data_IF_639107471498
#
_entry.id   IF_639107471498
#
_cell.length_a   1.000
_cell.length_b   1.000
_cell.length_c   1.000
_cell.angle_alpha   90.00
_cell.angle_beta   90.00
_cell.angle_gamma   90.00
#
_symmetry.space_group_name_H-M   'P 1'
#
loop_
_entity.id
_entity.type
_entity.pdbx_description
1 polymer ?
#
# COMPACT_ATOMS: atom_id res chain seq x y z
N UNK A 1 -6.19 3.13 4.46
CA UNK A 1 -5.16 2.44 4.40
C UNK A 1 -4.04 3.03 5.56
N UNK A 2 -3.37 1.81 5.72
CA UNK A 2 -2.23 1.88 6.58
C UNK A 2 -0.99 2.15 6.04
N UNK A 3 -0.20 2.78 6.40
CA UNK A 3 1.21 3.44 6.12
C UNK A 3 1.98 3.46 7.04
N UNK A 4 3.21 3.30 6.41
CA UNK A 4 4.67 3.85 7.12
C UNK A 4 5.72 4.75 5.91
N UNK A 5 6.25 5.47 6.55
CA UNK A 5 7.15 6.27 5.94
C UNK A 5 9.06 5.98 6.75
N UNK A 6 9.91 6.74 6.46
CA UNK A 6 11.00 6.71 6.73
C UNK A 6 11.50 5.48 6.94
N UNK A 7 11.46 4.48 6.04
CA UNK A 7 12.04 3.37 5.99
C UNK A 7 12.97 3.45 4.78
N UNK A 8 14.48 2.88 5.28
CA UNK A 8 15.52 2.26 4.43
C UNK A 8 15.31 1.11 3.73
N UNK A 9 14.61 0.13 4.09
CA UNK A 9 14.22 -0.71 3.25
C UNK A 9 13.49 -0.98 2.16
N UNK A 10 12.37 0.17 2.13
CA UNK A 10 12.13 0.80 0.80
C UNK A 10 12.82 0.96 -0.43
N UNK A 11 13.48 1.34 -0.06
CA UNK A 11 14.53 2.25 -1.14
C UNK A 11 15.99 0.79 -1.61
N UNK A 12 15.94 -0.54 -0.96
CA UNK A 12 16.45 -1.32 -1.24
C UNK A 12 15.63 -2.29 -2.82
N UNK A 13 14.16 -1.93 -2.43
CA UNK A 13 13.48 -2.80 -3.18
C UNK A 13 12.19 -2.10 -3.46
N UNK A 14 12.06 -1.06 -4.11
CA UNK A 14 10.65 -0.09 -3.96
C UNK A 14 9.89 -0.01 -5.05
N UNK A 15 10.17 -1.16 -5.65
CA UNK A 15 8.77 -2.00 -6.70
C UNK A 15 8.05 -2.87 -5.95
N UNK A 16 8.66 -3.21 -5.01
CA UNK A 16 7.99 -4.47 -4.25
C UNK A 16 6.93 -3.34 -3.79
N UNK A 17 6.55 -2.82 -3.21
CA UNK A 17 5.42 -1.52 -2.16
C UNK A 17 4.68 -1.00 -3.48
N UNK A 18 3.67 -0.77 -2.60
CA UNK A 18 2.16 0.53 -2.86
C UNK A 18 2.36 1.90 -2.73
N UNK A 19 2.27 2.63 -3.09
CA UNK A 19 2.32 3.77 -2.24
C UNK A 19 1.42 4.94 -2.63
N UNK A 20 1.27 5.62 -1.71
CA UNK A 20 0.17 6.57 -1.63
C UNK A 20 0.45 8.02 -1.61
N UNK A 21 0.34 8.84 -2.47
CA UNK A 21 0.63 10.45 -2.21
C UNK A 21 -0.88 11.17 -1.65
N UNK A 22 -0.76 12.08 -0.46
CA UNK A 22 -1.85 12.50 0.12
C UNK A 22 -2.06 13.96 -0.50
N UNK A 23 -3.46 14.59 0.39
CA UNK A 23 -3.24 16.14 0.43
C UNK A 23 -4.25 16.29 1.59
N UNK A 24 -3.88 17.55 2.35
CA UNK A 24 -4.36 17.72 3.32
C UNK A 24 -4.73 16.80 4.52
N UNK A 25 -4.36 16.41 5.28
CA UNK A 25 -2.77 15.70 5.85
C UNK A 25 -2.78 13.93 5.81
N UNK A 26 -4.57 13.71 5.60
CA UNK A 26 -4.26 11.95 5.39
C UNK A 26 -5.57 11.71 4.51
N UNK A 27 -5.93 12.71 3.18
CA UNK A 27 -6.45 12.04 2.33
C UNK A 27 -5.68 11.15 1.01
N UNK A 28 -6.21 10.15 0.71
CA UNK A 28 -5.46 9.82 -0.48
C UNK A 28 -5.89 10.50 -1.55
N UNK A 29 -5.46 10.97 -2.76
CA UNK A 29 -5.57 11.72 -3.91
C UNK A 29 -4.61 10.60 -4.72
N UNK A 30 -4.33 9.57 -4.84
CA UNK A 30 -3.79 8.81 -5.46
C UNK A 30 -3.03 7.46 -4.91
N UNK A 31 -3.63 6.25 -5.40
CA UNK A 31 -2.64 4.93 -4.98
C UNK A 31 -1.93 4.44 -5.88
N UNK A 32 -0.38 3.98 -5.91
CA UNK A 32 0.22 2.94 -7.18
C UNK A 32 0.01 1.82 -6.52
N UNK A 33 0.30 0.72 -7.61
CA UNK A 33 0.35 -0.80 -7.08
C UNK A 33 2.07 -0.90 -7.77
N UNK A 34 2.98 -1.06 -6.77
CA UNK A 34 4.23 -2.29 -7.17
C UNK A 34 4.97 -0.94 -8.01
N UNK A 35 4.55 0.27 -7.90
CA UNK A 35 5.23 1.42 -8.59
C UNK A 35 5.69 2.70 -7.82
N UNK A 36 6.79 3.22 -7.73
CA UNK A 36 6.72 4.08 -7.29
C UNK A 36 6.37 5.74 -7.76
N UNK A 37 6.65 6.49 -6.71
CA UNK A 37 5.55 7.64 -7.42
C UNK A 37 6.36 9.00 -6.78
N UNK A 38 7.67 8.74 -6.25
CA UNK A 38 8.66 10.20 -5.99
C UNK A 38 10.05 9.52 -6.55
N UNK A 39 10.65 10.05 -6.71
CA UNK A 39 12.39 10.14 -6.59
C UNK A 39 13.14 9.51 -5.23
N UNK A 40 12.27 9.75 -4.27
CA UNK A 40 12.71 9.22 -2.70
C UNK A 40 11.81 8.25 -2.54
N UNK A 41 11.17 7.09 -2.70
CA UNK A 41 9.99 6.45 -2.44
C UNK A 41 10.18 5.71 -0.61
N UNK A 42 11.44 5.97 -0.29
CA UNK A 42 11.45 5.81 1.46
C UNK A 42 10.83 6.85 2.50
N UNK A 43 10.43 8.11 1.38
CA UNK A 43 9.45 9.27 2.01
C UNK A 43 8.07 9.04 2.38
N UNK A 44 7.52 8.42 1.02
CA UNK A 44 6.83 8.54 0.55
C UNK A 44 5.50 7.58 1.26
N UNK A 45 4.70 7.91 1.64
CA UNK A 45 3.47 6.75 2.46
C UNK A 45 3.35 5.65 1.58
N UNK A 46 3.97 4.35 2.06
CA UNK A 46 4.61 3.14 1.54
C UNK A 46 3.14 2.25 2.32
N UNK A 47 2.86 1.66 1.76
CA UNK A 47 1.35 0.25 1.95
C UNK A 47 1.69 -0.72 2.41
N UNK A 48 1.47 -0.43 4.03
CA UNK A 48 1.74 -2.13 4.63
C UNK A 48 1.20 -3.50 4.34
N UNK A 49 -0.14 -3.27 3.41
CA UNK A 49 -1.48 -4.23 3.42
C UNK A 49 -2.08 -4.36 3.93
N UNK A 50 -2.30 -3.34 4.89
CA UNK A 50 -3.77 -3.14 6.07
C UNK A 50 -4.61 -2.35 5.19
N UNK A 51 -5.60 -2.86 5.36
CA UNK A 51 -6.89 -1.94 4.49
C UNK A 51 -8.12 -1.88 5.35
N UNK A 52 -8.91 -1.38 5.67
CA UNK A 52 -10.20 -1.04 6.50
C UNK A 52 -11.47 -0.29 5.28
N UNK A 53 -12.49 -1.06 5.22
CA UNK A 53 -13.36 -0.28 4.35
C UNK A 53 -14.91 -0.29 5.43
N UNK A 54 -15.34 1.23 5.75
CA UNK A 54 -16.89 1.47 6.23
C UNK A 54 -17.85 0.71 5.99
N UNK A 55 -18.10 0.00 4.66
CA UNK A 55 -18.91 -1.36 4.54
C UNK A 55 -18.64 -2.19 3.20
N UNK A 56 -18.78 -3.15 3.81
CA UNK A 56 -18.66 -4.46 3.47
C UNK A 56 -18.94 -4.37 1.59
N UNK A 57 -19.83 -3.71 1.47
CA UNK A 57 -20.18 -3.51 -0.21
C UNK A 57 -19.91 -2.79 -0.98
N UNK A 58 -18.72 -2.12 -0.36
CA UNK A 58 -17.41 -1.42 -1.01
C UNK A 58 -16.17 -1.84 -1.71
N UNK A 59 -15.82 -2.52 -0.73
CA UNK A 59 -14.99 -3.41 -0.95
C UNK A 59 -15.42 -4.64 -1.88
N UNK A 60 -16.42 -5.31 -1.82
CA UNK A 60 -16.66 -6.13 -2.81
C UNK A 60 -17.55 -5.68 -4.15
N UNK A 61 -17.74 -4.05 -4.02
CA UNK A 61 -17.95 -3.78 -5.95
C UNK A 61 -16.70 -3.57 -6.23
N UNK A 62 -15.59 -2.84 -5.53
CA UNK A 62 -14.90 -2.20 -6.16
C UNK A 62 -13.22 -3.78 -6.33
N UNK A 63 -13.55 -4.50 -5.85
CA UNK A 63 -12.91 -6.03 -6.00
C UNK A 63 -13.52 -6.33 -7.49
N UNK A 64 -14.96 -6.73 -7.35
CA UNK A 64 -15.71 -7.37 -8.41
C UNK A 64 -15.36 -6.36 -9.83
N UNK A 65 -15.33 -5.29 -9.57
CA UNK A 65 -14.83 -4.15 -10.87
C UNK A 65 -13.51 -4.47 -11.58
N UNK A 66 -12.57 -4.82 -10.42
CA UNK A 66 -10.68 -4.98 -11.04
C UNK A 66 -10.82 -6.01 -11.33
N UNK A 67 -11.86 -7.58 -10.64
CA UNK A 67 -11.82 -8.65 -11.40
C UNK A 67 -12.26 -8.47 -12.80
N UNK A 68 -13.33 -8.30 -12.78
CA UNK A 68 -14.50 -7.58 -14.28
C UNK A 68 -13.14 -7.42 -15.20
N UNK A 69 -12.34 -5.81 -15.04
CA UNK A 69 -11.79 -5.48 -15.79
C UNK A 69 -10.61 -6.08 -16.04
N UNK A 70 -9.98 -7.40 -15.60
CA UNK A 70 -9.03 -7.95 -15.50
C UNK A 70 -7.50 -7.25 -15.33
N UNK A 71 -7.41 -6.21 -14.87
CA UNK A 71 -6.23 -5.56 -14.21
C UNK A 71 -5.86 -6.02 -13.14
N UNK A 72 -4.61 -6.81 -14.03
CA UNK A 72 -3.53 -7.08 -12.99
C UNK A 72 -2.08 -6.73 -12.93
N UNK A 73 -1.41 -6.97 -12.38
CA UNK A 73 0.26 -6.68 -11.58
C UNK A 73 1.00 -7.48 -11.33
N UNK A 74 1.82 -8.06 -12.12
CA UNK A 74 2.33 -9.17 -11.99
C UNK A 74 1.71 -10.53 -12.21
N UNK A 75 0.34 -10.49 -12.73
CA UNK A 75 -0.80 -11.93 -12.70
C UNK A 75 -1.61 -11.99 -11.81
N UNK A 76 -1.42 -11.17 -10.99
CA UNK A 76 -2.30 -11.16 -9.72
C UNK A 76 -2.66 -9.49 -9.21
N UNK A 77 -4.14 -10.22 -8.59
CA UNK A 77 -4.78 -8.87 -8.01
C UNK A 77 -4.22 -8.62 -6.48
N UNK A 78 -4.07 -7.08 -6.79
CA UNK A 78 -3.57 -6.48 -5.01
C UNK A 78 -4.80 -5.21 -5.07
N UNK A 79 -5.23 -5.27 -3.05
CA UNK A 79 -6.04 -4.37 -2.47
C UNK A 79 -5.25 -2.93 -2.56
N UNK A 80 -3.94 -2.81 -2.78
CA UNK A 80 -3.87 -1.51 -3.69
C UNK A 80 -4.51 -0.80 -4.63
N UNK A 81 -4.42 -1.92 -5.89
CA UNK A 81 -5.32 -1.57 -6.82
C UNK A 81 -6.89 -1.43 -6.54
N UNK A 82 -7.76 -2.29 -5.86
CA UNK A 82 -8.91 -1.63 -5.40
C UNK A 82 -8.89 -0.40 -4.61
N UNK A 83 -7.87 -0.08 -3.68
CA UNK A 83 -8.05 1.26 -3.33
C UNK A 83 -7.94 2.18 -4.26
N UNK A 84 -6.92 2.30 -5.01
CA UNK A 84 -6.96 2.87 -6.41
C UNK A 84 -8.24 3.20 -7.20
N UNK A 85 -8.85 1.86 -7.21
CA UNK A 85 -10.19 2.07 -7.95
C UNK A 85 -11.30 3.07 -7.00
N UNK A 86 -11.03 3.20 -5.52
CA UNK A 86 -11.91 3.83 -4.84
C UNK A 86 -11.17 5.34 -4.47
N UNK A 87 -10.33 5.42 -5.12
CA UNK A 87 -9.82 6.99 -4.52
C UNK A 87 -9.76 7.96 -5.92
N UNK A 88 -10.11 6.93 -7.38
CA UNK A 88 -10.33 7.28 -8.75
C UNK A 88 -11.65 7.08 -9.07
N UNK A 89 -12.47 6.65 -8.13
CA UNK A 89 -14.11 6.94 -8.17
C UNK A 89 -14.13 8.01 -6.83
N UNK A 90 -13.43 8.91 -6.34
CA UNK A 90 -13.94 10.09 -5.67
C UNK A 90 -14.16 9.61 -4.43
N UNK A 91 -14.19 8.58 -3.71
CA UNK A 91 -14.61 8.31 -2.79
C UNK A 91 -13.39 8.52 -1.60
N UNK A 92 -13.77 9.08 -0.47
CA UNK A 92 -13.33 9.79 0.50
C UNK A 92 -12.18 8.56 0.95
N UNK A 93 -10.66 8.39 0.98
CA UNK A 93 -9.72 7.67 1.70
C UNK A 93 -8.76 8.09 2.19
N UNK A 94 -8.82 7.21 3.42
CA UNK A 94 -8.00 7.96 4.79
C UNK A 94 -6.71 7.58 4.95
N UNK A 95 -5.46 7.91 4.93
CA UNK A 95 -4.26 7.25 5.20
C UNK A 95 -3.57 7.37 6.96
N UNK A 96 -3.34 6.00 7.73
CA UNK A 96 -3.32 5.98 8.93
C UNK A 96 -1.54 5.75 8.33
N UNK A 97 -0.67 6.59 9.43
CA UNK A 97 0.26 6.54 9.34
C UNK A 97 0.81 5.76 10.36
N UNK A 98 1.54 4.70 10.10
CA UNK A 98 1.64 3.91 11.82
C UNK A 98 3.20 4.36 12.17
N UNK A 99 3.51 3.99 13.63
CA UNK A 99 4.80 4.73 13.82
C UNK A 99 6.05 3.93 13.60
N UNK A 100 6.09 2.27 13.36
CA UNK A 100 6.64 1.55 13.35
C UNK A 100 6.06 0.20 12.41
N UNK A 101 7.16 0.07 11.35
CA UNK A 101 6.92 -1.20 10.63
C UNK A 101 8.32 -2.08 10.52
N UNK A 102 7.48 -3.89 10.84
CA UNK A 102 8.28 -4.44 10.91
C UNK A 102 7.89 -5.76 9.38
N UNK A 103 8.60 -5.72 8.22
CA UNK A 103 8.45 -6.57 7.56
C UNK A 103 9.16 -8.22 7.79
N UNK A 104 8.13 -8.99 7.73
CA UNK A 104 8.58 -10.43 7.53
C UNK A 104 8.13 -10.87 6.07
N UNK A 105 7.51 -10.27 5.15
CA UNK A 105 7.31 -10.67 3.56
C UNK A 105 8.41 -11.28 3.37
N UNK A 106 9.50 -11.56 3.14
CA UNK A 106 10.21 -12.26 3.24
C UNK A 106 10.87 -13.31 3.76
N UNK A 107 11.69 -14.63 3.69
CA UNK A 107 12.29 -15.06 4.08
C UNK A 107 13.90 -14.64 4.83
N UNK A 108 13.93 -13.41 4.06
CA UNK A 108 15.57 -12.32 4.62
C UNK A 108 14.85 -11.53 5.23
N UNK A 109 14.14 -11.01 5.07
CA UNK A 109 13.02 -9.61 6.09
C UNK A 109 12.73 -10.51 7.83
N UNK A 110 12.61 -11.48 7.02
CA UNK A 110 11.59 -12.52 9.25
C UNK A 110 13.14 -12.84 9.74
N UNK A 111 14.22 -13.12 8.99
CA UNK A 111 15.88 -13.62 9.92
C UNK A 111 16.40 -12.20 10.07
N UNK A 112 16.13 -11.17 9.56
CA UNK A 112 16.66 -9.68 9.61
C UNK A 112 15.56 -9.38 11.24
N UNK A 113 14.89 -9.70 11.51
CA UNK A 113 13.99 -8.91 12.32
C UNK A 113 13.33 -9.69 13.19
N UNK A 114 13.85 -10.92 12.99
CA UNK A 114 13.39 -12.53 14.44
C UNK A 114 14.81 -11.99 15.06
N UNK A 115 16.07 -11.82 14.49
CA UNK A 115 17.48 -12.38 15.06
C UNK A 115 17.40 -11.10 15.93
N UNK A 116 16.91 -12.01 17.39
CA UNK A 116 17.28 -11.09 18.61
C UNK A 116 18.98 -10.74 18.58
N UNK A 117 19.19 -9.48 18.87
CA UNK A 117 20.44 -9.39 18.91
C UNK A 117 20.54 -9.37 19.94
N UNK A 118 20.98 -10.67 20.79
CA UNK A 118 22.05 -10.83 22.38
C UNK A 118 22.94 -9.68 22.21
#
# INVERSE_FOLDING_TARGET
IWTFKNNKIVSKNPNMYGYVKTKKPDNAIFVSCKKTISKVPGKDHTIIGAFSFKKAETFLKYSKDLIKQNKRINKEFYLDSVAKLCVSSKLIVKVNLVNKYIGWGTPTDFINNTVIKN
#
